data_IF_138883889911
#
_entry.id   IF_138883889911
#
_cell.length_a   1.000
_cell.length_b   1.000
_cell.length_c   1.000
_cell.angle_alpha   90.00
_cell.angle_beta   90.00
_cell.angle_gamma   90.00
#
_symmetry.space_group_name_H-M   'P 1'
#
loop_
_entity.id
_entity.type
_entity.pdbx_description
1 polymer ?
#
# COMPACT_ATOMS: atom_id res chain seq x y z
N UNK A 1 -45.82 -19.85 37.79
CA UNK A 1 -44.40 -21.16 38.10
C UNK A 1 -44.33 -21.21 36.21
N UNK A 2 -43.43 -21.31 35.97
CA UNK A 2 -42.41 -21.44 34.63
C UNK A 2 -43.55 -21.69 33.21
N UNK A 3 -43.20 -21.02 32.31
CA UNK A 3 -43.45 -21.37 30.85
C UNK A 3 -42.50 -21.37 30.32
N UNK A 4 -42.44 -22.62 29.37
CA UNK A 4 -41.68 -23.11 28.27
C UNK A 4 -41.42 -23.22 27.28
N UNK A 5 -40.95 -22.82 26.11
CA UNK A 5 -41.18 -23.21 24.69
C UNK A 5 -41.22 -24.49 23.85
N UNK A 6 -41.76 -24.47 22.66
CA UNK A 6 -41.15 -25.25 21.81
C UNK A 6 -39.77 -25.22 20.79
N UNK A 7 -39.78 -26.04 19.79
CA UNK A 7 -40.27 -27.03 18.99
C UNK A 7 -39.02 -28.20 19.54
N UNK A 8 -39.40 -29.45 18.59
CA UNK A 8 -39.75 -30.08 17.29
C UNK A 8 -38.40 -29.60 17.05
N UNK A 9 -37.56 -30.27 15.57
CA UNK A 9 -37.68 -31.27 14.44
C UNK A 9 -37.51 -29.89 13.18
N UNK A 10 -36.73 -30.78 11.92
CA UNK A 10 -35.93 -32.01 11.65
C UNK A 10 -34.94 -32.07 10.67
N UNK A 11 -34.25 -32.66 10.48
CA UNK A 11 -33.57 -33.79 9.49
C UNK A 11 -33.44 -32.69 8.24
N UNK A 12 -32.00 -33.67 7.89
CA UNK A 12 -31.78 -34.01 6.33
C UNK A 12 -30.93 -32.62 5.32
N UNK A 13 -29.97 -33.64 4.17
CA UNK A 13 -29.41 -34.59 4.13
C UNK A 13 -28.41 -34.23 2.91
N UNK A 14 -27.49 -35.18 2.87
CA UNK A 14 -26.56 -35.36 1.50
C UNK A 14 -24.97 -33.84 1.20
N UNK A 15 -24.32 -34.09 0.18
CA UNK A 15 -23.97 -35.36 -1.04
C UNK A 15 -22.52 -35.56 -1.31
N UNK A 16 -22.42 -36.61 -1.90
CA UNK A 16 -20.59 -37.12 -2.13
C UNK A 16 -20.08 -36.54 -3.85
N UNK A 17 -19.05 -37.56 -3.96
CA UNK A 17 -17.99 -36.99 -4.34
C UNK A 17 -17.61 -36.20 -6.17
N UNK A 18 -16.20 -35.62 -6.02
CA UNK A 18 -15.69 -36.13 -7.41
C UNK A 18 -13.71 -35.84 -6.81
N UNK A 19 -13.16 -36.82 -8.17
CA UNK A 19 -11.67 -36.19 -8.44
C UNK A 19 -12.00 -36.36 -9.75
N UNK A 20 -10.80 -35.40 -10.40
CA UNK A 20 -9.05 -36.40 -10.75
C UNK A 20 -8.02 -35.46 -11.43
N UNK A 21 -7.17 -35.90 -11.92
CA UNK A 21 -6.61 -36.77 -12.79
C UNK A 21 -5.09 -36.91 -12.60
N UNK A 22 -4.68 -36.55 -13.71
CA UNK A 22 -3.01 -36.53 -14.18
C UNK A 22 -2.17 -35.60 -15.71
N UNK A 23 -1.32 -35.78 -15.89
CA UNK A 23 -0.30 -35.72 -16.74
C UNK A 23 0.23 -33.86 -17.24
N UNK A 24 1.43 -33.53 -17.65
CA UNK A 24 2.18 -34.66 -17.82
C UNK A 24 3.05 -33.80 -19.24
N UNK A 25 3.79 -32.84 -19.92
CA UNK A 25 4.43 -32.86 -21.28
C UNK A 25 5.94 -32.33 -21.03
N UNK A 26 6.48 -32.71 -22.24
CA UNK A 26 8.41 -32.06 -22.41
C UNK A 26 8.53 -31.06 -23.51
N UNK A 27 9.36 -30.03 -23.23
CA UNK A 27 10.07 -30.10 -24.37
C UNK A 27 11.82 -30.20 -23.97
N UNK A 28 12.55 -29.33 -25.04
CA UNK A 28 14.18 -29.87 -25.12
C UNK A 28 14.73 -29.36 -26.44
N UNK A 29 16.34 -28.88 -26.20
CA UNK A 29 16.79 -28.62 -26.90
C UNK A 29 16.34 -26.87 -26.93
N UNK A 30 17.50 -26.10 -27.81
CA UNK A 30 18.30 -26.24 -28.44
C UNK A 30 19.63 -25.52 -27.31
N UNK A 31 21.33 -26.18 -28.15
CA UNK A 31 22.36 -25.12 -28.11
C UNK A 31 23.08 -25.23 -29.34
N UNK A 32 24.38 -24.10 -29.33
CA UNK A 32 24.71 -24.07 -30.30
C UNK A 32 26.65 -23.37 -29.63
N UNK A 33 27.19 -23.13 -30.59
CA UNK A 33 28.66 -23.13 -30.64
C UNK A 33 28.75 -21.20 -30.17
N UNK A 34 29.72 -20.94 -29.31
CA UNK A 34 31.53 -21.38 -29.42
C UNK A 34 31.92 -20.19 -30.74
N UNK A 35 32.08 -19.09 -30.18
CA UNK A 35 34.08 -19.28 -30.56
C UNK A 35 34.66 -17.74 -30.14
N UNK A 36 35.62 -17.94 -29.07
CA UNK A 36 37.00 -17.18 -28.87
C UNK A 36 37.61 -16.89 -30.07
N UNK A 37 37.88 -15.18 -29.96
CA UNK A 37 39.41 -14.47 -30.55
C UNK A 37 39.78 -13.60 -29.56
N UNK A 38 40.96 -13.72 -29.18
CA UNK A 38 41.60 -12.78 -28.27
C UNK A 38 42.27 -11.42 -29.76
N UNK A 39 42.63 -10.52 -29.30
CA UNK A 39 43.88 -9.29 -29.79
C UNK A 39 43.91 -8.09 -28.96
N UNK A 40 45.37 -8.09 -28.53
CA UNK A 40 46.02 -7.06 -27.73
C UNK A 40 47.71 -7.92 -28.37
N UNK A 41 48.62 -7.01 -28.46
CA UNK A 41 48.77 -6.01 -27.55
C UNK A 41 48.90 -4.23 -29.13
N UNK A 42 49.68 -3.26 -29.53
CA UNK A 42 50.59 -2.81 -28.70
C UNK A 42 50.52 -1.32 -28.22
N UNK A 43 51.77 -0.56 -27.55
CA UNK A 43 52.29 0.62 -27.61
C UNK A 43 52.01 1.74 -29.04
N UNK A 44 52.33 2.91 -28.19
CA UNK A 44 53.52 3.62 -27.65
C UNK A 44 52.85 4.86 -26.84
N UNK A 45 54.15 5.65 -25.85
CA UNK A 45 53.72 6.20 -25.48
C UNK A 45 53.75 7.75 -26.11
N UNK A 46 52.99 8.62 -25.25
CA UNK A 46 53.20 10.49 -25.78
C UNK A 46 53.03 11.17 -24.64
N UNK A 47 53.61 10.57 -23.39
CA UNK A 47 53.11 12.28 -21.92
C UNK A 47 53.88 13.66 -22.46
N UNK A 48 53.05 14.49 -22.42
CA UNK A 48 53.04 16.26 -22.26
C UNK A 48 51.68 16.91 -22.65
N UNK A 49 51.26 17.26 -21.08
CA UNK A 49 50.52 18.46 -20.83
C UNK A 49 50.26 19.50 -22.00
N UNK A 50 48.80 19.42 -21.57
CA UNK A 50 47.76 21.01 -21.33
C UNK A 50 46.83 21.00 -20.42
N UNK A 51 46.59 21.65 -19.79
CA UNK A 51 45.76 22.22 -18.87
C UNK A 51 44.57 23.13 -19.67
N UNK A 52 43.25 22.65 -19.67
CA UNK A 52 42.28 23.89 -19.49
C UNK A 52 41.03 23.03 -19.29
N UNK A 53 39.62 24.03 -18.83
CA UNK A 53 38.64 23.66 -18.32
C UNK A 53 37.86 22.94 -19.07
N UNK A 54 37.36 21.93 -18.89
CA UNK A 54 36.04 21.05 -18.99
C UNK A 54 34.75 21.19 -18.45
N UNK A 55 33.85 22.00 -18.36
CA UNK A 55 32.55 22.05 -16.98
C UNK A 55 31.84 21.44 -15.92
N UNK A 56 31.94 21.25 -14.68
CA UNK A 56 30.89 20.23 -14.07
C UNK A 56 29.53 20.39 -14.47
N UNK A 57 29.39 19.15 -15.31
CA UNK A 57 27.96 19.10 -15.44
C UNK A 57 27.33 18.23 -14.44
N UNK A 58 27.43 18.91 -13.37
CA UNK A 58 27.24 18.25 -12.21
C UNK A 58 25.19 18.22 -11.91
N UNK A 59 24.89 16.94 -13.56
CA UNK A 59 23.56 16.32 -13.31
C UNK A 59 22.95 16.26 -11.45
N UNK A 60 22.22 16.35 -11.00
CA UNK A 60 21.68 15.87 -9.86
C UNK A 60 20.33 15.55 -10.40
N UNK A 61 20.62 13.66 -10.41
CA UNK A 61 20.03 13.06 -10.72
C UNK A 61 19.19 12.69 -9.32
N UNK A 62 17.78 13.18 -9.44
CA UNK A 62 17.16 12.62 -8.49
C UNK A 62 17.11 11.37 -8.42
N UNK A 63 17.25 10.70 -6.93
CA UNK A 63 16.83 8.88 -6.62
C UNK A 63 16.01 8.83 -7.13
N UNK A 64 15.58 8.53 -8.85
CA UNK A 64 14.93 6.90 -8.80
C UNK A 64 15.57 6.09 -8.94
N UNK A 65 16.07 5.32 -7.71
CA UNK A 65 16.80 4.19 -7.70
C UNK A 65 15.48 3.09 -9.06
N UNK A 66 15.51 3.20 -9.87
CA UNK A 66 15.04 2.05 -10.00
C UNK A 66 15.69 0.41 -9.76
N UNK A 67 15.57 0.13 -8.36
CA UNK A 67 15.14 -0.78 -7.79
C UNK A 67 15.12 -2.13 -9.22
N UNK A 68 16.31 -2.61 -8.88
CA UNK A 68 16.67 -4.27 -10.42
C UNK A 68 15.13 -5.21 -9.91
N UNK A 69 14.18 -5.63 -10.41
CA UNK A 69 12.96 -6.21 -9.57
C UNK A 69 11.70 -5.42 -9.38
N UNK A 70 11.19 -4.62 -9.94
CA UNK A 70 9.71 -3.73 -9.61
C UNK A 70 8.91 -4.16 -10.63
N UNK A 71 7.61 -4.82 -10.22
CA UNK A 71 6.65 -4.63 -10.84
C UNK A 71 6.18 -3.56 -11.33
N UNK A 72 5.02 -3.25 -12.28
CA UNK A 72 3.94 -2.43 -12.78
C UNK A 72 2.67 -2.69 -12.68
N UNK A 73 2.33 -2.57 -11.11
CA UNK A 73 0.59 -2.79 -11.33
C UNK A 73 0.02 -1.76 -11.67
N UNK A 74 -0.57 -2.22 -12.65
CA UNK A 74 -1.64 -1.32 -13.95
C UNK A 74 -3.17 -1.76 -13.13
N UNK A 75 -4.20 -0.97 -12.95
CA UNK A 75 -6.08 -0.90 -13.09
C UNK A 75 -6.47 0.01 -13.33
N UNK A 76 -7.01 0.06 -14.17
CA UNK A 76 -8.12 1.19 -14.59
C UNK A 76 -7.69 2.41 -14.78
N UNK A 77 -7.61 3.35 -13.63
CA UNK A 77 -6.87 4.53 -13.46
C UNK A 77 -5.68 4.48 -12.83
N UNK A 78 -5.81 3.61 -12.65
CA UNK A 78 -4.30 3.32 -11.08
C UNK A 78 -2.96 2.91 -11.95
N UNK A 79 -2.04 3.03 -11.80
CA UNK A 79 -0.41 2.55 -12.16
C UNK A 79 0.32 2.57 -10.82
N UNK A 80 0.87 1.60 -10.46
CA UNK A 80 1.72 1.54 -9.04
C UNK A 80 2.86 0.76 -9.30
N UNK A 81 4.21 0.92 -8.83
CA UNK A 81 5.06 0.33 -8.70
C UNK A 81 5.13 -0.67 -7.36
N UNK A 82 5.23 -1.86 -7.36
CA UNK A 82 5.21 -3.01 -6.21
C UNK A 82 6.83 -3.34 -5.97
N UNK A 83 7.69 -3.73 -5.11
CA UNK A 83 8.79 -4.07 -5.34
C UNK A 83 8.63 -5.54 -5.85
N UNK A 84 9.66 -6.68 -6.39
CA UNK A 84 9.73 -8.20 -6.28
C UNK A 84 9.71 -8.87 -4.69
N UNK A 85 8.98 -9.92 -4.70
CA UNK A 85 9.17 -10.62 -3.28
C UNK A 85 7.31 -10.64 -2.75
N UNK A 86 6.61 -9.49 -2.97
CA UNK A 86 5.74 -8.99 -2.06
C UNK A 86 4.51 -10.08 -3.07
N UNK A 87 3.50 -10.48 -1.82
CA UNK A 87 2.53 -11.24 -2.59
C UNK A 87 0.85 -10.30 -2.82
N UNK A 88 0.61 -10.40 -3.82
CA UNK A 88 -0.99 -10.15 -3.76
C UNK A 88 -1.66 -10.54 -3.33
N UNK A 89 -2.82 -10.39 -2.93
CA UNK A 89 -4.25 -10.75 -2.76
C UNK A 89 -4.98 -9.43 -3.04
N UNK A 90 -6.77 -10.46 -3.34
CA UNK A 90 -7.19 -9.42 -4.34
C UNK A 90 -8.91 -10.00 -3.33
N UNK A 91 -9.38 -9.25 -2.93
CA UNK A 91 -10.96 -8.76 -2.13
C UNK A 91 -11.80 -8.19 -3.31
N UNK A 92 -13.00 -8.35 -3.53
CA UNK A 92 -14.33 -7.63 -4.10
C UNK A 92 -15.42 -8.35 -3.73
N UNK A 93 -16.61 -6.92 -3.25
CA UNK A 93 -17.47 -7.28 -3.08
C UNK A 93 -18.47 -7.35 -4.38
N UNK A 94 -19.15 -7.89 -4.22
CA UNK A 94 -20.04 -9.03 -5.69
C UNK A 94 -20.90 -7.71 -6.29
N UNK A 95 -21.00 -6.41 -5.41
CA UNK A 95 -22.10 -5.18 -5.81
C UNK A 95 -20.87 -3.75 -6.39
N UNK A 96 -19.89 -4.04 -6.96
CA UNK A 96 -18.92 -3.54 -7.35
C UNK A 96 -19.03 -2.36 -6.56
N UNK A 97 -19.37 -1.79 -5.99
CA UNK A 97 -19.25 -0.17 -4.70
C UNK A 97 -17.55 -0.17 -4.04
N UNK A 98 -17.04 -1.44 -3.84
CA UNK A 98 -15.71 -1.76 -3.36
C UNK A 98 -14.79 -2.71 -3.96
N UNK A 99 -13.56 -2.39 -4.13
CA UNK A 99 -12.41 -3.28 -4.45
C UNK A 99 -11.31 -3.05 -3.63
N UNK A 100 -10.68 -4.35 -3.26
CA UNK A 100 -9.30 -3.92 -2.32
C UNK A 100 -8.44 -4.91 -2.82
N UNK A 101 -7.46 -4.70 -3.39
CA UNK A 101 -6.19 -5.40 -3.38
C UNK A 101 -4.92 -4.36 -2.25
N UNK A 102 -4.47 -5.92 -2.15
CA UNK A 102 -3.41 -5.86 -0.98
C UNK A 102 -1.97 -6.57 -1.29
N UNK A 103 -0.89 -5.83 -1.35
CA UNK A 103 -0.02 -6.42 -1.19
C UNK A 103 0.81 -6.83 0.34
N UNK A 104 2.06 -7.63 0.41
CA UNK A 104 2.58 -7.73 1.72
C UNK A 104 3.55 -8.51 1.31
N UNK A 105 4.88 -8.50 1.95
CA UNK A 105 6.16 -9.09 1.44
C UNK A 105 5.59 -10.67 2.00
N UNK A 106 6.50 -11.37 1.11
CA UNK A 106 6.50 -12.92 1.43
C UNK A 106 7.02 -13.38 2.96
N UNK A 107 8.27 -12.83 3.24
CA UNK A 107 8.94 -12.96 4.60
C UNK A 107 8.82 -12.31 5.60
N UNK A 108 7.60 -11.42 5.68
CA UNK A 108 7.17 -11.06 6.57
C UNK A 108 5.58 -10.63 7.00
N UNK A 109 5.04 -10.56 8.43
CA UNK A 109 3.69 -10.75 8.53
C UNK A 109 3.12 -9.27 7.70
N UNK A 110 1.81 -9.39 7.56
CA UNK A 110 0.84 -8.92 6.69
C UNK A 110 0.07 -7.34 7.98
N UNK A 111 0.85 -7.62 9.22
CA UNK A 111 0.43 -6.79 10.29
C UNK A 111 1.53 -5.88 10.66
N UNK A 112 2.46 -5.98 10.16
CA UNK A 112 3.77 -5.37 10.05
C UNK A 112 4.35 -4.55 9.26
N UNK A 113 3.99 -4.91 8.04
CA UNK A 113 4.19 -4.02 6.75
C UNK A 113 3.71 -5.17 5.86
N UNK A 114 2.70 -3.59 5.00
CA UNK A 114 1.89 -4.00 4.05
C UNK A 114 1.01 -3.33 3.47
N UNK A 115 0.81 -2.91 1.94
CA UNK A 115 0.20 -2.02 1.28
C UNK A 115 -1.03 -2.79 0.84
N UNK A 116 -2.36 -1.79 0.98
CA UNK A 116 -3.91 -2.12 0.43
C UNK A 116 -4.35 -0.60 -0.48
N UNK A 117 -4.54 -1.24 -1.93
CA UNK A 117 -5.28 0.00 -3.00
C UNK A 117 -7.06 -0.64 -2.34
N UNK A 118 -7.38 -0.04 -1.99
CA UNK A 118 -9.08 0.50 -1.62
C UNK A 118 -9.55 1.33 -2.95
N UNK A 119 -10.48 0.79 -3.66
CA UNK A 119 -11.05 1.26 -4.90
C UNK A 119 -12.66 1.56 -4.29
N UNK A 120 -13.17 3.09 -4.15
CA UNK A 120 -14.69 2.92 -3.88
C UNK A 120 -15.44 3.85 -5.22
N UNK A 121 -16.55 3.14 -5.25
CA UNK A 121 -17.30 4.19 -5.90
C UNK A 121 -17.88 6.17 -5.22
N UNK A 122 -17.63 6.78 -5.73
CA UNK A 122 -18.15 8.18 -5.33
C UNK A 122 -19.24 8.65 -6.15
N UNK A 123 -20.09 9.76 -4.98
CA UNK A 123 -21.29 10.08 -6.17
C UNK A 123 -21.45 10.94 -7.04
N UNK A 124 -21.87 11.43 -7.96
CA UNK A 124 -21.49 12.53 -8.70
C UNK A 124 -20.88 13.58 -8.16
N UNK A 125 -21.58 14.53 -7.34
CA UNK A 125 -21.16 15.64 -6.35
C UNK A 125 -19.59 15.53 -6.19
N UNK A 126 -18.60 14.88 -5.75
CA UNK A 126 -17.58 14.55 -5.45
C UNK A 126 -16.90 14.37 -6.56
N UNK A 127 -17.11 15.28 -7.32
CA UNK A 127 -15.73 15.64 -8.53
C UNK A 127 -14.44 15.97 -8.64
N UNK A 128 -13.86 16.29 -6.84
CA UNK A 128 -12.60 15.66 -6.82
C UNK A 128 -11.99 16.24 -5.17
N UNK A 129 -10.81 15.86 -5.16
CA UNK A 129 -11.02 15.90 -3.76
C UNK A 129 -11.04 17.06 -3.26
N UNK A 130 -10.98 17.78 -3.51
CA UNK A 130 -11.32 19.57 -2.97
C UNK A 130 -13.14 19.43 -2.05
N UNK A 131 -13.66 18.31 -2.82
CA UNK A 131 -14.93 18.47 -2.30
C UNK A 131 -14.95 17.98 -0.40
N UNK A 132 -13.70 17.54 -0.06
CA UNK A 132 -13.44 16.72 1.18
C UNK A 132 -12.81 18.22 2.17
N UNK A 133 -12.49 19.11 1.58
CA UNK A 133 -11.67 20.01 2.29
C UNK A 133 -10.19 20.49 2.22
N UNK A 134 -9.55 20.80 3.32
CA UNK A 134 -7.85 20.74 2.75
C UNK A 134 -7.60 19.35 2.83
N UNK A 135 -6.22 18.88 2.42
CA UNK A 135 -5.75 17.52 3.09
C UNK A 135 -5.43 17.11 4.63
N UNK A 136 -5.25 18.84 5.52
CA UNK A 136 -5.27 18.77 6.66
C UNK A 136 -6.48 18.90 7.75
N UNK A 137 -7.31 19.03 6.64
CA UNK A 137 -8.66 19.39 7.54
C UNK A 137 -9.25 17.73 7.34
N UNK A 138 -9.41 16.57 6.25
CA UNK A 138 -9.39 15.69 5.96
C UNK A 138 -8.72 14.39 6.58
N UNK A 139 -7.32 15.02 7.05
CA UNK A 139 -7.08 14.13 7.67
C UNK A 139 -6.61 14.18 9.43
N UNK A 140 -7.13 15.46 9.90
CA UNK A 140 -7.38 15.59 10.72
C UNK A 140 -8.66 14.86 11.13
N UNK A 141 -10.03 14.75 10.61
CA UNK A 141 -10.99 13.86 10.34
C UNK A 141 -11.11 12.84 10.75
N UNK A 142 -10.22 12.44 9.67
CA UNK A 142 -9.87 10.39 9.77
C UNK A 142 -9.13 9.96 11.39
N UNK A 143 -7.86 11.12 11.65
CA UNK A 143 -7.46 10.69 13.23
C UNK A 143 -8.30 11.12 13.91
N UNK A 144 -9.42 12.12 13.78
CA UNK A 144 -10.35 12.10 15.00
C UNK A 144 -11.55 10.75 14.83
N UNK A 145 -11.61 10.39 13.91
CA UNK A 145 -12.24 9.10 14.29
C UNK A 145 -11.97 8.13 14.40
N UNK A 146 -10.61 7.61 14.51
CA UNK A 146 -9.97 7.01 15.12
C UNK A 146 -9.26 7.14 16.33
N UNK A 147 -8.90 8.19 17.22
CA UNK A 147 -8.42 8.77 18.58
C UNK A 147 -9.94 8.42 19.34
N UNK A 148 -9.12 7.47 20.40
CA UNK A 148 -10.07 7.10 21.69
C UNK A 148 -9.57 7.46 23.05
N UNK A 149 -8.64 8.90 22.70
CA UNK A 149 -7.64 9.26 24.23
C UNK A 149 -8.73 10.42 24.79
N UNK A 150 -9.83 10.28 24.32
CA UNK A 150 -11.20 11.26 24.79
C UNK A 150 -11.25 10.54 25.99
N UNK A 151 -11.61 9.12 25.98
CA UNK A 151 -12.34 8.39 26.75
C UNK A 151 -11.47 8.37 27.63
N UNK A 152 -10.43 8.02 28.08
CA UNK A 152 -8.98 8.46 29.50
C UNK A 152 -9.35 9.56 29.68
N UNK A 153 -9.63 10.67 28.97
CA UNK A 153 -9.81 12.16 29.38
C UNK A 153 -11.18 12.39 30.25
N UNK A 154 -12.15 11.81 29.54
CA UNK A 154 -13.24 11.74 30.31
C UNK A 154 -13.31 11.62 31.86
N UNK A 155 -13.36 12.59 32.64
CA UNK A 155 -14.02 12.15 34.15
C UNK A 155 -14.89 10.95 34.32
N UNK A 156 -14.57 9.89 34.59
CA UNK A 156 -15.50 8.74 34.81
C UNK A 156 -17.02 9.42 35.42
N UNK A 157 -18.29 8.57 35.04
CA UNK A 157 -19.14 8.97 35.38
C UNK A 157 -19.30 7.74 36.73
N UNK A 158 -19.83 8.23 38.02
CA UNK A 158 -19.36 7.55 39.41
C UNK A 158 -19.29 6.48 39.49
N UNK A 159 -20.05 5.67 38.71
CA UNK A 159 -20.07 4.22 38.67
C UNK A 159 -18.73 3.37 38.35
N UNK A 160 -17.54 4.13 37.30
CA UNK A 160 -16.73 3.48 36.51
C UNK A 160 -15.71 4.78 36.52
N UNK A 161 -14.36 3.65 36.98
CA UNK A 161 -13.08 5.20 36.41
C UNK A 161 -13.10 4.82 34.84
N UNK A 162 -12.05 6.09 34.49
CA UNK A 162 -11.94 6.16 32.81
C UNK A 162 -10.57 4.85 33.00
N UNK A 163 -10.21 4.60 31.83
CA UNK A 163 -9.81 3.40 30.84
C UNK A 163 -8.81 4.22 31.52
N UNK A 164 -7.25 3.25 31.73
CA UNK A 164 -5.52 4.23 31.23
C UNK A 164 -5.53 4.15 29.68
N UNK A 165 -4.75 5.43 29.20
CA UNK A 165 -4.61 5.57 27.97
C UNK A 165 -3.82 4.53 27.04
N UNK A 166 -2.89 3.79 28.10
CA UNK A 166 -3.04 1.94 26.99
C UNK A 166 -3.79 1.10 27.05
N UNK A 167 -5.11 1.86 27.08
CA UNK A 167 -6.22 0.81 27.69
C UNK A 167 -7.18 1.36 26.18
N UNK A 168 -6.86 2.20 25.68
CA UNK A 168 -7.75 3.17 24.49
C UNK A 168 -7.15 2.77 23.20
N UNK A 169 -7.54 3.12 22.25
CA UNK A 169 -6.86 3.65 20.69
C UNK A 169 -6.99 4.92 20.46
N UNK A 170 -5.46 5.05 20.47
CA UNK A 170 -4.63 6.94 20.38
C UNK A 170 -4.61 6.99 18.90
N UNK A 171 -4.89 7.80 18.18
CA UNK A 171 -4.72 8.40 17.26
C UNK A 171 -3.87 9.97 17.21
N UNK A 172 -2.82 9.92 16.10
CA UNK A 172 -2.12 11.42 16.34
C UNK A 172 -2.05 11.65 14.29
N UNK A 173 -2.02 12.29 14.23
CA UNK A 173 -1.51 12.96 12.99
C UNK A 173 -0.84 13.46 12.96
N UNK A 174 0.67 13.06 11.82
CA UNK A 174 2.10 13.65 11.82
C UNK A 174 2.11 14.79 10.67
N UNK A 175 1.64 14.50 9.28
CA UNK A 175 2.10 14.82 8.62
C UNK A 175 0.57 15.14 7.43
N UNK A 176 0.14 15.89 7.34
CA UNK A 176 -0.53 16.33 5.90
C UNK A 176 -0.39 17.11 4.81
N UNK A 177 -0.20 16.50 3.15
CA UNK A 177 -0.01 17.30 2.28
C UNK A 177 -0.81 17.09 1.18
N UNK A 178 -1.13 18.07 0.46
CA UNK A 178 -1.38 17.83 -0.81
C UNK A 178 -0.59 18.56 -1.95
N UNK A 179 -0.55 17.27 -2.93
CA UNK A 179 0.17 17.36 -4.23
C UNK A 179 -0.49 16.67 -5.32
N UNK A 180 -0.19 17.98 -6.56
CA UNK A 180 -0.75 17.29 -8.00
C UNK A 180 -2.89 16.36 -7.75
N UNK A 181 -3.25 17.37 -7.23
CA UNK A 181 -4.49 16.47 -6.58
C UNK A 181 -4.93 15.39 -6.23
N UNK A 182 -3.75 14.76 -5.37
CA UNK A 182 -3.97 13.80 -4.23
C UNK A 182 -3.46 14.72 -2.78
N UNK A 183 -4.37 13.98 -2.16
CA UNK A 183 -3.68 14.19 -0.39
C UNK A 183 -2.55 12.72 -0.17
N UNK A 184 -1.26 12.89 0.99
CA UNK A 184 -0.92 12.37 1.31
C UNK A 184 -0.72 12.26 2.68
N UNK A 185 -1.39 11.76 3.66
CA UNK A 185 -1.71 11.99 5.22
C UNK A 185 -0.71 10.60 5.99
N UNK A 186 0.22 10.97 6.52
CA UNK A 186 0.90 10.41 7.79
C UNK A 186 0.34 10.67 8.79
N UNK A 187 0.06 9.35 9.61
CA UNK A 187 -0.45 9.34 10.96
C UNK A 187 -0.19 8.43 12.24
N UNK A 188 -0.10 8.14 12.86
CA UNK A 188 0.33 7.20 14.17
C UNK A 188 -0.96 6.24 14.77
N UNK A 189 -0.94 5.33 14.90
CA UNK A 189 -2.22 4.13 15.50
C UNK A 189 -1.52 3.72 16.62
N UNK A 190 -1.66 3.98 18.19
CA UNK A 190 -1.12 3.02 19.29
C UNK A 190 -3.39 2.62 19.11
N UNK A 191 -2.84 0.71 19.03
CA UNK A 191 -3.98 0.24 19.90
C UNK A 191 -3.66 -0.14 21.14
N UNK A 192 -4.56 -0.58 22.20
CA UNK A 192 -4.63 -1.82 23.41
C UNK A 192 -3.57 -2.69 22.92
N UNK A 193 -2.32 -2.93 23.62
CA UNK A 193 -1.97 -4.42 23.36
C UNK A 193 -1.03 -4.31 22.08
N UNK A 194 -1.18 -3.64 21.34
CA UNK A 194 -0.16 -3.72 20.02
C UNK A 194 0.62 -2.25 20.04
N UNK A 195 1.90 -2.62 19.29
CA UNK A 195 3.03 -1.57 19.03
C UNK A 195 2.43 -0.61 17.90
N UNK A 196 3.43 0.66 18.28
CA UNK A 196 2.97 1.76 17.65
C UNK A 196 2.76 1.07 16.02
N UNK A 197 2.55 1.49 15.33
CA UNK A 197 1.70 1.84 13.81
C UNK A 197 2.03 3.08 12.81
N UNK A 198 2.52 3.56 12.03
CA UNK A 198 2.72 4.55 11.31
C UNK A 198 1.95 3.80 10.06
N UNK A 199 1.16 4.69 9.71
CA UNK A 199 0.26 4.67 8.90
C UNK A 199 0.56 5.64 7.06
N UNK A 200 0.52 5.37 6.30
CA UNK A 200 0.58 6.53 5.17
C UNK A 200 -0.19 6.18 4.26
N UNK A 201 -1.44 7.42 4.17
CA UNK A 201 -2.26 6.84 2.89
C UNK A 201 -2.36 8.19 2.15
N UNK A 202 -1.80 7.35 0.59
CA UNK A 202 -2.22 8.64 -0.45
C UNK A 202 -3.53 8.27 -1.35
N UNK A 203 -4.24 9.05 -1.22
CA UNK A 203 -6.05 9.79 -1.67
C UNK A 203 -6.01 10.11 -2.81
N UNK A 204 -6.47 9.66 -3.93
CA UNK A 204 -6.52 10.12 -4.89
C UNK A 204 -8.29 9.72 -5.52
N UNK A 205 -8.74 11.11 -6.26
CA UNK A 205 -10.14 10.96 -6.70
C UNK A 205 -9.94 10.99 -8.67
N UNK A 206 -10.78 9.90 -9.22
CA UNK A 206 -10.59 10.18 -10.35
C UNK A 206 -12.15 9.56 -11.41
N UNK A 207 -11.87 9.71 -12.40
CA UNK A 207 -13.22 9.52 -13.32
C UNK A 207 -12.71 8.62 -14.47
N UNK A 208 -13.51 7.11 -14.61
CA UNK A 208 -12.90 6.11 -15.86
C UNK A 208 -14.01 6.44 -16.88
N UNK A 209 -15.13 7.90 -16.75
CA UNK A 209 -16.01 8.14 -18.25
C UNK A 209 -17.49 7.58 -17.61
N UNK A 210 -17.36 6.91 -16.60
CA UNK A 210 -18.86 6.59 -16.06
C UNK A 210 -18.94 6.62 -14.44
N UNK A 211 -18.20 6.30 -13.73
CA UNK A 211 -18.25 6.71 -12.42
C UNK A 211 -17.41 7.52 -11.74
N UNK A 212 -17.71 8.16 -10.92
CA UNK A 212 -16.41 9.23 -10.07
C UNK A 212 -15.76 8.04 -9.23
N UNK A 213 -14.36 7.90 -8.91
CA UNK A 213 -13.91 6.80 -7.80
C UNK A 213 -12.69 7.49 -6.72
N UNK A 214 -12.82 7.03 -5.31
CA UNK A 214 -11.95 7.43 -4.30
C UNK A 214 -10.99 6.14 -4.44
N UNK A 215 -9.50 6.60 -4.62
CA UNK A 215 -8.50 5.61 -4.61
C UNK A 215 -7.79 5.52 -3.21
N UNK A 216 -7.56 4.96 -2.41
CA UNK A 216 -7.03 4.80 -1.04
C UNK A 216 -5.84 3.88 -0.90
N UNK A 217 -4.81 4.22 -1.32
CA UNK A 217 -3.71 3.57 -0.76
C UNK A 217 -2.80 3.63 0.33
N UNK A 218 -3.38 2.26 1.10
CA UNK A 218 -3.11 2.80 2.77
C UNK A 218 -1.96 1.60 2.72
N UNK A 219 -0.51 2.51 2.78
CA UNK A 219 0.38 1.76 3.68
C UNK A 219 0.72 1.68 5.19
N UNK A 220 1.42 0.42 5.51
CA UNK A 220 0.99 0.41 7.07
C UNK A 220 2.75 -0.13 7.41
N UNK A 221 3.13 0.72 8.44
CA UNK A 221 4.34 -0.61 9.04
C UNK A 221 4.09 0.01 10.73
N UNK A 222 4.98 -0.85 10.73
CA UNK A 222 5.71 -0.66 12.79
C UNK A 222 6.29 0.95 12.74
N UNK A 223 6.42 1.28 13.79
CA UNK A 223 7.39 2.60 14.55
C UNK A 223 8.73 1.74 14.17
N UNK A 224 8.22 0.49 14.96
CA UNK A 224 9.89 -0.08 15.13
C UNK A 224 10.41 -0.69 13.77
N UNK A 225 9.79 -0.85 12.75
CA UNK A 225 10.73 -1.30 11.04
C UNK A 225 11.74 -0.68 10.94
N UNK A 226 12.44 -1.05 10.19
CA UNK A 226 13.86 -1.02 9.73
C UNK A 226 13.70 0.27 8.74
N UNK A 227 14.59 1.27 8.41
CA UNK A 227 14.58 2.58 7.75
C UNK A 227 14.39 2.15 6.33
N UNK A 228 14.99 0.72 5.68
CA UNK A 228 14.71 0.18 4.75
C UNK A 228 13.15 -0.02 4.31
N UNK A 229 12.89 -0.60 5.41
CA UNK A 229 11.54 -0.63 5.04
C UNK A 229 11.12 0.68 4.57
N UNK A 230 10.87 1.73 5.36
CA UNK A 230 10.35 2.81 5.11
C UNK A 230 10.48 3.56 3.93
N UNK A 231 11.90 3.87 3.53
CA UNK A 231 12.12 3.70 2.35
C UNK A 231 11.50 3.27 1.36
N UNK A 232 10.73 1.60 1.06
CA UNK A 232 11.16 1.26 0.16
C UNK A 232 9.02 1.19 0.20
N UNK A 233 8.31 1.86 1.74
CA UNK A 233 7.00 2.13 1.27
C UNK A 233 6.89 3.51 0.73
N UNK A 234 8.30 4.46 1.60
CA UNK A 234 7.89 5.80 0.33
C UNK A 234 7.92 5.64 -0.97
N UNK A 235 8.81 4.72 -1.78
CA UNK A 235 8.89 4.47 -2.88
C UNK A 235 7.46 4.04 -3.38
N UNK A 236 7.36 2.78 -2.94
CA UNK A 236 5.82 2.62 -3.44
C UNK A 236 4.98 3.93 -3.47
N UNK A 237 4.33 4.42 -2.14
CA UNK A 237 3.35 5.69 -2.25
C UNK A 237 3.87 7.00 -3.02
N UNK A 238 4.87 7.07 -4.08
CA UNK A 238 5.53 7.94 -4.37
C UNK A 238 5.08 7.54 -5.84
N UNK A 239 4.95 6.26 -6.37
CA UNK A 239 5.14 5.71 -7.42
C UNK A 239 3.63 5.63 -7.60
N UNK A 240 2.50 5.58 -6.78
CA UNK A 240 1.72 5.91 -7.07
C UNK A 240 0.70 6.87 -7.95
N UNK A 241 -0.01 6.49 -8.94
CA UNK A 241 -0.19 8.10 -10.20
C UNK A 241 -1.37 7.80 -10.54
N UNK A 242 -2.72 8.75 -11.22
CA UNK A 242 -3.49 8.69 -11.57
C UNK A 242 -3.48 8.76 -13.04
N UNK A 243 -3.49 7.76 -14.11
CA UNK A 243 -3.61 7.67 -15.60
C UNK A 243 -4.65 8.60 -15.88
N UNK A 244 -4.14 10.19 -16.99
CA UNK A 244 -5.23 10.72 -16.90
C UNK A 244 -5.44 10.39 -18.12
N UNK A 245 -6.75 10.61 -18.29
CA UNK A 245 -7.88 9.98 -19.99
C UNK A 245 -7.31 11.17 -20.37
#
# INVERSE_FOLDING_TARGET
MQAKAQPCASRQACSVPCAPRRSLTTLRAHGSAARERHQVPTSHDSARRQVLLSLLSAAVALGATQRAGAEVYEEGLVSLTIPEGWIQSTAQISSGGRRTVVWFPKDADPNDLSVSLVTTGLSADFTGLGSFGSATDFGQGLVNQMDQAYLARARGTLSRPAPKIDQVQVCKLIDAKQTRGMYTVEYSIKKPQEELKVVTEAIAAGNDGVYNRLFTLTAQRRESASTAAQEELAGIVSSFKLKSK
#
